data_IF_880822818962
#
_entry.id   IF_880822818962
#
_cell.length_a   1.000
_cell.length_b   1.000
_cell.length_c   1.000
_cell.angle_alpha   90.00
_cell.angle_beta   90.00
_cell.angle_gamma   90.00
#
_symmetry.space_group_name_H-M   'P 1'
#
loop_
_entity.id
_entity.type
_entity.pdbx_description
1 polymer ?
#
# COMPACT_ATOMS: atom_id res chain seq x y z
N UNK A 1 -7.76 -26.25 -6.84
CA UNK A 1 -7.67 -26.42 -5.20
C UNK A 1 -6.30 -25.49 -5.66
N UNK A 2 -6.79 -23.90 -4.84
CA UNK A 2 -5.60 -23.13 -4.78
C UNK A 2 -4.75 -23.35 -3.33
N UNK A 3 -2.92 -23.84 -3.89
CA UNK A 3 -2.49 -24.03 -2.83
C UNK A 3 -1.94 -22.83 -1.61
N UNK A 4 -2.63 -23.19 -0.20
CA UNK A 4 -2.73 -22.03 0.74
C UNK A 4 -1.01 -21.51 0.50
N UNK A 5 -1.11 -20.34 0.84
CA UNK A 5 0.65 -20.05 1.37
C UNK A 5 1.50 -20.88 2.34
N UNK A 6 2.53 -20.79 2.36
CA UNK A 6 3.54 -21.75 3.29
C UNK A 6 3.17 -20.59 4.74
N UNK A 7 3.40 -21.31 6.08
CA UNK A 7 3.27 -20.47 7.05
C UNK A 7 4.59 -19.39 6.98
N UNK A 8 3.73 -18.21 7.60
CA UNK A 8 4.42 -16.91 7.47
C UNK A 8 4.38 -15.81 6.43
N UNK A 9 3.47 -16.84 5.73
CA UNK A 9 3.57 -16.12 4.09
C UNK A 9 2.35 -16.09 4.11
N UNK A 10 1.51 -14.52 3.18
CA UNK A 10 0.57 -14.34 2.79
C UNK A 10 0.37 -14.26 1.44
N UNK A 11 -0.90 -14.91 0.85
CA UNK A 11 -1.05 -15.42 -0.38
C UNK A 11 -1.64 -13.65 -1.54
N UNK A 12 -1.22 -12.97 -2.48
CA UNK A 12 -1.40 -11.81 -2.76
C UNK A 12 -2.55 -12.84 -4.22
N UNK A 13 -2.25 -13.81 -5.05
CA UNK A 13 -2.67 -13.71 -6.24
C UNK A 13 -2.15 -14.61 -6.88
N UNK A 14 -2.58 -15.27 -8.11
CA UNK A 14 -2.02 -16.35 -9.01
C UNK A 14 -1.22 -14.89 -9.79
N UNK A 15 0.04 -15.64 -10.65
CA UNK A 15 0.90 -15.05 -11.67
C UNK A 15 1.30 -15.95 -12.50
N UNK A 16 1.00 -15.69 -14.37
CA UNK A 16 1.78 -16.24 -15.17
C UNK A 16 3.18 -16.40 -14.67
N UNK A 17 4.01 -17.41 -14.86
CA UNK A 17 5.85 -17.22 -15.42
C UNK A 17 5.81 -17.41 -16.81
N UNK A 18 6.88 -17.39 -17.22
CA UNK A 18 8.13 -17.46 -18.04
C UNK A 18 8.03 -18.92 -18.81
N UNK A 19 7.54 -19.52 -19.35
CA UNK A 19 7.47 -20.93 -19.99
C UNK A 19 6.63 -21.65 -19.50
N UNK A 20 5.41 -21.05 -19.38
CA UNK A 20 3.62 -22.11 -19.13
C UNK A 20 3.65 -22.24 -17.45
N UNK A 21 2.38 -21.81 -17.21
CA UNK A 21 2.60 -22.26 -15.67
C UNK A 21 2.02 -21.20 -14.75
N UNK A 22 1.78 -21.54 -13.49
CA UNK A 22 1.47 -20.15 -12.66
C UNK A 22 1.87 -20.76 -11.21
N UNK A 23 2.46 -19.15 -10.92
CA UNK A 23 3.14 -19.33 -9.48
C UNK A 23 2.12 -18.39 -8.96
N UNK A 24 1.47 -18.80 -7.30
CA UNK A 24 1.46 -18.32 -6.52
C UNK A 24 2.40 -16.88 -6.13
N UNK A 25 2.38 -16.00 -6.12
CA UNK A 25 2.49 -14.34 -5.31
C UNK A 25 2.43 -14.41 -3.76
N UNK A 26 3.57 -14.15 -3.21
CA UNK A 26 3.70 -14.15 -1.64
C UNK A 26 4.25 -12.65 -1.16
N UNK A 27 3.77 -12.42 -0.03
CA UNK A 27 4.80 -11.95 0.68
C UNK A 27 4.85 -12.73 2.34
N UNK A 28 6.07 -11.98 2.97
CA UNK A 28 6.23 -12.49 4.15
C UNK A 28 4.72 -12.06 5.20
N UNK A 29 4.20 -12.41 6.51
CA UNK A 29 3.66 -12.01 7.32
C UNK A 29 3.99 -11.17 8.25
N UNK A 30 4.90 -10.01 7.94
CA UNK A 30 5.34 -9.32 8.90
C UNK A 30 4.44 -7.73 9.02
N UNK A 31 4.75 -7.51 10.30
CA UNK A 31 3.90 -6.21 10.57
C UNK A 31 4.73 -4.92 10.06
N UNK A 32 6.10 -4.87 9.76
CA UNK A 32 6.62 -4.05 8.93
C UNK A 32 6.50 -3.79 7.55
N UNK A 33 6.20 -5.07 6.89
CA UNK A 33 5.40 -4.65 5.32
C UNK A 33 3.70 -4.45 5.65
N UNK A 34 3.09 -4.63 6.61
CA UNK A 34 1.84 -4.33 7.01
C UNK A 34 1.81 -3.13 7.07
N UNK A 35 2.69 -2.14 8.07
CA UNK A 35 2.76 -0.74 7.65
C UNK A 35 3.05 0.11 6.60
N UNK A 36 3.30 -0.69 6.10
CA UNK A 36 3.87 -0.15 4.53
C UNK A 36 2.91 -0.48 3.84
N UNK A 37 2.23 -1.32 3.78
CA UNK A 37 0.92 -1.54 2.72
C UNK A 37 -0.25 -0.26 3.32
N UNK A 38 -0.22 0.34 4.39
CA UNK A 38 -1.04 1.36 4.83
C UNK A 38 -0.42 2.43 4.22
N UNK A 39 1.27 2.82 4.40
CA UNK A 39 1.09 4.34 3.40
C UNK A 39 1.16 3.76 2.22
N UNK A 40 0.96 2.41 1.60
CA UNK A 40 0.90 2.60 -0.20
C UNK A 40 -0.11 2.70 -0.23
N UNK A 41 -1.49 2.55 0.49
CA UNK A 41 -2.48 2.82 0.34
C UNK A 41 -3.40 4.49 0.39
N UNK A 42 -2.35 5.08 1.38
CA UNK A 42 -2.61 6.16 2.06
C UNK A 42 -1.81 7.15 0.92
N UNK A 43 -0.81 7.12 -0.13
CA UNK A 43 -0.15 7.84 -0.87
C UNK A 43 -0.46 7.14 -2.40
N UNK A 44 -1.16 6.24 -2.36
CA UNK A 44 -1.84 5.65 -3.83
C UNK A 44 -0.55 5.09 -4.57
N UNK A 45 0.41 4.44 -3.78
CA UNK A 45 1.43 3.93 -4.48
C UNK A 45 0.97 3.18 -5.45
N UNK A 46 1.34 2.92 -6.83
CA UNK A 46 0.96 2.73 -8.50
C UNK A 46 2.10 1.37 -8.70
N UNK A 47 2.94 1.24 -8.06
CA UNK A 47 4.42 0.44 -8.31
C UNK A 47 5.19 -0.07 -7.18
N UNK A 48 4.53 -0.61 -6.18
CA UNK A 48 5.20 -1.59 -4.91
C UNK A 48 5.54 -2.77 -5.26
N UNK A 49 6.46 -2.52 -5.72
CA UNK A 49 7.62 -4.00 -6.21
C UNK A 49 8.12 -4.88 -5.09
N UNK A 50 9.01 -6.21 -5.52
CA UNK A 50 9.56 -6.68 -4.20
C UNK A 50 11.08 -5.95 -4.63
N UNK A 51 11.87 -5.54 -5.32
CA UNK A 51 12.86 -4.69 -5.28
C UNK A 51 12.62 -3.46 -4.55
N UNK A 52 11.26 -3.10 -4.29
CA UNK A 52 11.29 -1.71 -3.50
C UNK A 52 11.51 -1.84 -2.15
N UNK A 53 11.54 -3.53 -1.44
CA UNK A 53 11.47 -3.78 0.16
C UNK A 53 13.20 -4.09 0.06
N UNK A 54 13.71 -3.11 1.03
CA UNK A 54 15.25 -3.78 1.07
C UNK A 54 15.02 -3.83 2.25
N UNK A 55 15.77 -5.22 2.44
CA UNK A 55 16.10 -5.50 4.64
C UNK A 55 17.55 -5.34 4.73
N UNK A 56 18.14 -5.00 5.87
CA UNK A 56 18.89 -4.82 6.25
C UNK A 56 19.75 -5.90 6.86
N UNK A 57 20.67 -6.00 7.58
CA UNK A 57 21.54 -7.39 7.98
C UNK A 57 20.76 -6.87 9.67
N UNK A 58 20.45 -5.89 9.93
CA UNK A 58 20.02 -5.43 11.85
C UNK A 58 18.97 -5.72 10.91
N UNK A 59 18.17 -5.68 10.55
CA UNK A 59 16.25 -6.27 10.33
C UNK A 59 15.71 -4.93 10.19
N UNK A 60 16.22 -4.06 9.30
CA UNK A 60 15.52 -2.72 9.09
C UNK A 60 14.84 -2.90 7.71
N UNK A 61 13.53 -2.81 7.76
CA UNK A 61 12.74 -2.66 6.29
C UNK A 61 12.81 -0.94 5.98
N UNK A 62 13.37 -1.04 4.53
CA UNK A 62 13.26 0.49 3.78
C UNK A 62 12.51 0.00 2.28
N UNK A 63 11.31 0.83 2.94
CA UNK A 63 10.29 0.88 1.27
C UNK A 63 10.97 2.64 0.44
N UNK A 64 11.65 1.77 -0.68
CA UNK A 64 11.78 2.90 -1.70
C UNK A 64 11.11 2.85 -2.82
N UNK A 65 11.25 4.10 -3.56
CA UNK A 65 10.82 4.27 -5.07
C UNK A 65 9.27 4.96 -4.78
N UNK A 66 8.80 5.90 -4.26
CA UNK A 66 7.77 6.41 -3.88
C UNK A 66 7.37 7.75 -5.36
N UNK A 67 8.17 7.65 -6.17
CA UNK A 67 7.54 8.16 -7.68
C UNK A 67 6.92 8.39 -8.18
N UNK A 68 5.57 7.50 -7.85
CA UNK A 68 4.50 7.15 -8.97
C UNK A 68 3.21 6.93 -7.80
N UNK A 69 3.34 8.33 -6.73
CA UNK A 69 2.64 8.38 -5.96
C UNK A 69 1.27 9.58 -6.67
N UNK A 70 0.73 9.70 -5.10
CA UNK A 70 -0.76 10.80 -5.09
C UNK A 70 -1.14 10.94 -5.89
N UNK A 71 -1.47 10.17 -7.17
CA UNK A 71 -2.39 10.69 -8.12
C UNK A 71 -4.12 10.11 -7.52
N UNK A 72 -4.74 11.17 -8.64
CA UNK A 72 -6.33 11.36 -7.71
C UNK A 72 -6.99 10.72 -7.88
N UNK A 73 -6.98 9.49 -9.28
CA UNK A 73 -7.71 8.82 -9.68
C UNK A 73 -6.99 7.02 -8.79
N UNK A 74 -7.68 6.21 -8.22
CA UNK A 74 -7.35 5.14 -7.39
C UNK A 74 -6.21 4.27 -8.74
N UNK A 75 -5.05 3.90 -8.43
CA UNK A 75 -4.12 3.73 -8.68
C UNK A 75 -3.20 2.84 -8.39
N UNK A 76 -3.73 2.42 -6.78
CA UNK A 76 -2.88 1.42 -5.92
C UNK A 76 -2.27 0.23 -6.68
N UNK A 77 -1.37 -0.09 -7.05
CA UNK A 77 -0.76 -1.24 -7.24
C UNK A 77 0.74 -1.64 -6.30
N UNK A 78 0.48 -3.23 -5.67
CA UNK A 78 1.53 -3.13 -4.66
C UNK A 78 1.54 -4.72 -4.75
N UNK A 79 2.72 -5.42 -4.49
CA UNK A 79 3.00 -6.46 -3.69
C UNK A 79 2.43 -6.72 -2.32
N UNK A 80 1.91 -5.91 -1.79
CA UNK A 80 0.98 -6.44 -0.51
C UNK A 80 -0.04 -6.26 -0.04
N UNK A 81 -0.69 -7.01 -1.08
CA UNK A 81 -2.31 -7.15 -1.26
C UNK A 81 -2.79 -8.16 -0.02
N UNK A 82 -2.00 -8.78 0.42
CA UNK A 82 -2.15 -10.51 1.22
C UNK A 82 -2.70 -10.25 2.41
N UNK A 83 -3.05 -9.18 2.92
CA UNK A 83 -3.94 -8.36 3.89
C UNK A 83 -5.11 -7.16 3.20
N UNK A 84 -5.17 -7.75 2.06
CA UNK A 84 -6.28 -7.39 1.31
C UNK A 84 -7.97 -7.29 2.16
N UNK A 85 -8.29 -6.45 2.76
CA UNK A 85 -9.60 -6.52 3.32
C UNK A 85 -9.77 -6.56 4.51
N UNK A 86 -9.15 -7.10 5.18
CA UNK A 86 -8.38 -7.50 6.58
C UNK A 86 -8.76 -6.28 7.69
N UNK A 87 -8.88 -6.20 8.58
CA UNK A 87 -9.68 -5.23 9.57
C UNK A 87 -7.41 -4.78 9.63
N UNK A 88 -7.62 -3.07 9.50
CA UNK A 88 -6.49 -2.55 10.05
C UNK A 88 -5.83 -3.16 11.75
N UNK A 89 -4.63 -2.78 11.75
CA UNK A 89 -3.95 -3.08 13.07
C UNK A 89 -4.14 -1.36 13.80
N UNK A 90 -4.57 -1.73 15.12
CA UNK A 90 -4.83 -0.52 16.10
C UNK A 90 -3.98 0.67 15.94
N UNK A 91 -2.33 0.46 15.43
CA UNK A 91 -1.66 1.09 15.44
C UNK A 91 -1.51 1.76 13.77
N UNK A 92 -2.27 1.23 13.40
CA UNK A 92 -2.57 2.02 11.76
C UNK A 92 -3.66 2.92 11.82
N UNK A 93 -4.96 2.19 12.37
CA UNK A 93 -5.78 3.32 12.85
C UNK A 93 -5.06 4.82 13.45
N UNK A 94 -4.71 4.68 14.97
CA UNK A 94 -4.04 5.42 15.42
C UNK A 94 -3.12 6.39 14.85
N UNK A 95 -2.26 5.87 13.48
CA UNK A 95 -1.51 6.89 12.82
C UNK A 95 -2.15 7.70 11.94
N UNK A 96 -3.29 6.96 11.30
CA UNK A 96 -4.45 7.21 10.62
C UNK A 96 -5.04 8.30 10.95
N UNK A 97 -5.42 8.16 12.36
CA UNK A 97 -6.22 9.63 12.83
C UNK A 97 -5.37 10.59 13.34
N UNK A 98 -3.79 10.22 13.01
CA UNK A 98 -3.11 11.47 13.43
C UNK A 98 -2.61 12.10 12.30
N UNK A 99 -2.48 11.38 11.00
CA UNK A 99 -2.59 12.01 9.90
C UNK A 99 -3.57 12.71 9.44
N UNK A 100 -4.58 12.56 9.74
CA UNK A 100 -5.95 13.02 9.30
C UNK A 100 -5.90 14.66 10.16
N UNK A 101 -5.67 14.91 11.01
CA UNK A 101 -5.63 15.72 12.01
C UNK A 101 -4.28 16.67 11.45
N UNK A 102 -3.75 16.64 11.01
CA UNK A 102 -2.10 16.99 10.61
C UNK A 102 -2.22 17.11 9.01
N UNK A 103 -3.49 16.52 8.17
CA UNK A 103 -3.63 16.95 6.95
C UNK A 103 -5.13 18.30 6.74
N UNK A 104 -5.55 18.59 8.41
CA UNK A 104 -6.42 19.99 8.02
C UNK A 104 -6.05 21.13 7.73
N UNK A 105 -7.15 22.12 7.18
CA UNK A 105 -6.27 23.25 6.77
C UNK A 105 -5.48 23.91 7.96
N UNK A 106 -4.71 24.80 6.92
CA UNK A 106 -3.76 25.56 8.08
C UNK A 106 -2.50 24.74 8.86
N UNK A 107 -2.59 23.42 9.03
CA UNK A 107 -1.53 22.92 9.41
C UNK A 107 -0.47 22.65 8.88
N UNK A 108 0.86 22.53 9.71
CA UNK A 108 2.25 22.74 8.79
C UNK A 108 2.82 21.49 7.67
N UNK A 109 1.99 20.58 7.86
CA UNK A 109 2.08 19.16 6.95
C UNK A 109 1.30 19.64 5.76
N UNK A 110 0.18 20.08 5.76
CA UNK A 110 -0.83 20.38 4.95
C UNK A 110 0.19 21.55 4.14
N UNK A 111 0.41 22.75 4.74
CA UNK A 111 1.28 23.94 4.02
C UNK A 111 2.54 23.44 2.95
N UNK A 112 2.96 22.02 3.82
CA UNK A 112 4.18 21.58 3.35
C UNK A 112 3.84 20.84 1.55
N UNK A 113 2.78 20.06 2.08
CA UNK A 113 2.44 19.17 0.58
C UNK A 113 1.87 19.93 -0.22
N UNK A 114 1.12 21.03 -0.05
CA UNK A 114 0.37 22.15 -0.99
C UNK A 114 1.73 23.03 -1.91
N UNK A 115 3.08 22.62 -1.30
CA UNK A 115 3.93 22.96 -2.30
C UNK A 115 4.68 21.81 -3.09
N UNK A 116 4.30 21.18 -2.61
CA UNK A 116 4.67 19.76 -3.44
C UNK A 116 3.78 19.21 -4.65
N UNK A 117 2.67 19.12 -4.18
CA UNK A 117 1.63 18.08 -4.96
C UNK A 117 0.42 18.93 -5.33
N UNK A 118 -0.37 18.97 -6.24
CA UNK A 118 -1.47 19.89 -6.91
C UNK A 118 -2.51 19.95 -5.58
N UNK A 119 -3.87 20.44 -5.61
CA UNK A 119 -4.65 20.58 -4.75
C UNK A 119 -5.78 19.60 -5.01
N UNK A 120 -5.60 19.40 -6.04
CA UNK A 120 -6.47 17.94 -6.28
C UNK A 120 -6.43 16.59 -5.98
N UNK A 121 -4.80 16.39 -5.87
CA UNK A 121 -3.73 15.24 -5.01
C UNK A 121 -4.20 15.32 -3.27
N UNK A 122 -3.97 16.51 -3.15
CA UNK A 122 -4.04 16.94 -1.58
C UNK A 122 -5.31 16.24 -1.14
N UNK A 123 -6.62 16.77 -1.98
CA UNK A 123 -8.19 16.56 -1.65
C UNK A 123 -8.17 15.14 -1.77
N UNK A 124 -7.66 14.44 -2.31
CA UNK A 124 -7.75 12.68 -2.63
C UNK A 124 -7.04 12.25 -1.56
N UNK A 125 -5.91 12.61 -1.41
CA UNK A 125 -5.41 11.79 0.12
C UNK A 125 -6.00 12.13 1.38
N UNK A 126 -6.58 13.16 1.85
CA UNK A 126 -7.77 13.30 2.45
C UNK A 126 -8.66 12.28 2.41
N UNK A 127 -9.18 12.22 1.51
CA UNK A 127 -10.39 11.44 0.59
C UNK A 127 -10.23 9.88 0.87
N UNK A 128 -8.74 9.47 0.73
CA UNK A 128 -7.71 8.44 1.06
C UNK A 128 -7.86 7.81 2.38
N UNK A 129 -7.77 8.90 3.15
CA UNK A 129 -7.03 8.66 4.70
C UNK A 129 -8.77 8.65 5.49
N UNK A 130 -9.43 9.23 5.43
CA UNK A 130 -11.33 9.14 5.75
C UNK A 130 -11.32 7.85 5.26
N UNK A 131 -11.52 7.44 4.10
CA UNK A 131 -11.59 6.47 3.79
C UNK A 131 -11.48 5.11 4.28
N UNK A 132 -9.98 5.38 4.78
CA UNK A 132 -9.17 4.19 5.32
C UNK A 132 -9.78 4.13 6.57
N UNK A 133 -10.24 4.90 7.31
CA UNK A 133 -10.56 5.05 8.88
C UNK A 133 -11.91 4.46 8.59
N UNK A 134 -12.80 4.93 7.94
CA UNK A 134 -14.33 4.82 8.13
C UNK A 134 -14.65 3.21 7.66
N UNK A 135 -13.82 2.35 6.83
CA UNK A 135 -13.78 1.21 6.81
C UNK A 135 -12.96 0.52 7.80
N UNK A 136 -12.22 0.91 8.25
CA UNK A 136 -11.35 0.39 9.26
C UNK A 136 -10.64 -1.30 8.99
N UNK A 137 -10.32 -1.22 7.76
CA UNK A 137 -10.37 -2.07 6.73
C UNK A 137 -9.00 -2.16 5.52
N UNK A 138 -8.01 -2.97 5.64
CA UNK A 138 -7.18 -2.93 4.11
C UNK A 138 -8.22 -2.71 2.99
N UNK A 139 -7.45 -1.95 1.94
CA UNK A 139 -8.38 -1.79 0.75
C UNK A 139 -8.01 -3.14 -0.39
N UNK A 140 -9.18 -3.68 -0.52
CA UNK A 140 -8.91 -4.47 -1.92
C UNK A 140 -9.02 -3.51 -3.41
N UNK A 141 -8.29 -4.50 -4.27
CA UNK A 141 -8.23 -4.20 -5.52
C UNK A 141 -9.11 -3.85 -6.28
N UNK A 142 -8.93 -2.39 -6.91
CA UNK A 142 -10.18 -2.07 -7.64
C UNK A 142 -10.96 -2.41 -8.29
N UNK A 143 -10.31 -3.72 -9.14
CA UNK A 143 -10.51 -4.20 -10.59
C UNK A 143 -10.49 -3.30 -11.69
N UNK A 144 -10.41 -1.90 -12.12
CA UNK A 144 -10.22 -1.43 -13.07
C UNK A 144 -9.35 -0.61 -13.47
N UNK A 145 -8.38 -1.41 -12.78
CA UNK A 145 -6.62 -1.38 -13.15
C UNK A 145 -5.76 -2.45 -12.91
N UNK A 146 -4.59 -3.04 -13.61
CA UNK A 146 -3.76 -3.92 -12.86
C UNK A 146 -3.21 -3.76 -11.66
N UNK A 147 -4.01 -4.54 -10.87
CA UNK A 147 -3.95 -4.30 -8.86
C UNK A 147 -2.05 -5.23 -8.87
N UNK A 148 -1.57 -5.30 -9.68
CA UNK A 148 -0.41 -6.35 -9.62
C UNK A 148 0.95 -5.45 -9.92
N UNK A 149 2.02 -4.91 -9.43
CA UNK A 149 2.90 -3.96 -10.59
C UNK A 149 3.80 -5.10 -10.90
N UNK A 150 3.93 -4.08 -12.30
CA UNK A 150 5.19 -5.54 -13.23
C UNK A 150 6.32 -4.44 -13.52
N UNK A 151 7.87 -4.96 -13.44
CA UNK A 151 7.50 -6.85 -12.89
C UNK A 151 7.24 -6.99 -11.52
N UNK A 152 6.60 -7.87 -11.34
CA UNK A 152 6.64 -8.59 -10.19
C UNK A 152 7.94 -8.72 -8.85
N UNK A 153 8.82 -8.13 -9.12
CA UNK A 153 10.05 -8.58 -8.50
C UNK A 153 10.88 -7.85 -8.02
#
# INVERSE_FOLDING_TARGET
AERPAPAGWRAIGLAEVPGGGTALLVHADDARLRRLAVLDAVINNSDRKGGHLLTTADGRLYGIDHGVTFHTDDKLRTLLWGWAGEPLPDEALTALGRLAVALGEDEPLTTRLAALVTPAELAALRDRVAALLASGTHPVPSGEWPAIPWPPV
#
